data_IF_436150471379
#
_entry.id   IF_436150471379
#
_cell.length_a   1.000
_cell.length_b   1.000
_cell.length_c   1.000
_cell.angle_alpha   90.00
_cell.angle_beta   90.00
_cell.angle_gamma   90.00
#
_symmetry.space_group_name_H-M   'P 1'
#
loop_
_entity.id
_entity.type
_entity.pdbx_description
1 polymer ?
#
# COMPACT_ATOMS: atom_id res chain seq x y z
N UNK A 1 5.12 17.38 -23.78
CA UNK A 1 4.72 18.17 -25.16
C UNK A 1 3.12 17.99 -25.98
N UNK A 2 2.91 17.22 -26.49
CA UNK A 2 1.88 16.75 -27.42
C UNK A 2 0.81 15.91 -26.06
N UNK A 3 1.32 14.56 -24.88
CA UNK A 3 0.12 14.24 -24.51
C UNK A 3 -0.28 14.84 -23.78
N UNK A 4 0.30 15.67 -22.40
CA UNK A 4 -0.21 17.04 -21.83
C UNK A 4 -0.57 18.11 -22.31
N UNK A 5 -0.02 18.63 -23.75
CA UNK A 5 -0.90 20.10 -23.93
C UNK A 5 -0.51 21.02 -22.87
N UNK A 6 0.69 20.95 -22.19
CA UNK A 6 1.29 21.78 -21.41
C UNK A 6 2.75 21.70 -21.51
N UNK A 7 3.30 22.81 -21.26
CA UNK A 7 5.13 22.73 -21.69
C UNK A 7 5.60 23.57 -19.94
N UNK A 8 5.67 22.33 -19.36
CA UNK A 8 6.16 22.92 -18.23
C UNK A 8 7.33 22.78 -18.34
N UNK A 9 8.45 23.71 -17.43
CA UNK A 9 10.15 24.21 -17.36
C UNK A 9 10.76 22.43 -17.18
N UNK A 10 10.37 21.77 -16.24
CA UNK A 10 11.06 20.64 -16.51
C UNK A 10 11.10 19.50 -17.22
N UNK A 11 10.25 19.46 -18.03
CA UNK A 11 9.88 18.84 -19.66
C UNK A 11 11.61 18.93 -20.60
N UNK A 12 11.55 20.71 -20.82
CA UNK A 12 12.79 20.95 -21.55
C UNK A 12 13.65 20.78 -21.00
N UNK A 13 13.98 21.03 -19.75
CA UNK A 13 15.24 20.74 -19.09
C UNK A 13 15.64 19.17 -18.77
N UNK A 14 14.70 18.23 -19.21
CA UNK A 14 15.36 16.57 -19.18
C UNK A 14 15.97 16.70 -20.74
N UNK A 15 15.81 17.62 -21.37
CA UNK A 15 17.18 17.42 -22.82
C UNK A 15 18.59 17.74 -22.18
N UNK A 16 18.89 18.13 -20.73
CA UNK A 16 20.22 18.82 -19.95
C UNK A 16 20.77 17.08 -19.75
N UNK A 17 19.95 16.36 -18.46
CA UNK A 17 20.18 14.97 -18.04
C UNK A 17 20.42 13.96 -19.54
N UNK A 18 19.57 14.04 -20.00
CA UNK A 18 19.59 13.57 -21.51
C UNK A 18 21.14 13.24 -22.48
N UNK A 19 21.38 14.75 -22.45
CA UNK A 19 22.99 15.14 -22.92
C UNK A 19 23.69 14.07 -22.25
N UNK A 20 23.66 14.86 -20.77
CA UNK A 20 24.97 14.16 -19.83
C UNK A 20 25.31 12.47 -20.10
N UNK A 21 23.50 12.30 -20.26
CA UNK A 21 24.12 10.43 -19.65
C UNK A 21 24.00 9.80 -20.81
N UNK A 22 23.94 10.51 -22.22
CA UNK A 22 24.41 9.89 -23.44
C UNK A 22 26.05 10.00 -23.39
N UNK A 23 26.55 11.39 -23.01
CA UNK A 23 27.68 11.39 -23.00
C UNK A 23 28.19 10.36 -22.12
N UNK A 24 27.81 9.69 -20.94
CA UNK A 24 27.97 8.92 -20.01
C UNK A 24 28.36 7.40 -20.28
N UNK A 25 27.22 7.18 -21.23
CA UNK A 25 27.15 5.66 -21.73
C UNK A 25 28.44 5.42 -22.65
N UNK A 26 28.50 6.58 -23.67
CA UNK A 26 29.93 7.00 -24.72
C UNK A 26 31.15 6.46 -24.15
N UNK A 27 31.36 7.05 -23.19
CA UNK A 27 32.68 7.59 -21.98
C UNK A 27 32.44 5.68 -21.41
N UNK A 28 31.73 5.28 -20.94
CA UNK A 28 31.68 4.03 -20.24
C UNK A 28 31.30 2.72 -21.71
N UNK A 29 31.64 2.80 -22.55
CA UNK A 29 31.32 1.94 -23.67
C UNK A 29 33.01 2.28 -23.96
N UNK A 30 33.58 3.16 -23.86
CA UNK A 30 35.12 3.25 -24.54
C UNK A 30 35.88 2.67 -23.32
N UNK A 31 35.86 3.16 -22.26
CA UNK A 31 36.21 2.29 -21.13
C UNK A 31 36.45 1.18 -20.66
N UNK A 32 35.17 0.23 -21.33
CA UNK A 32 34.93 -1.30 -21.28
C UNK A 32 35.30 -1.25 -22.50
N UNK A 33 35.40 -1.04 -23.38
CA UNK A 33 36.21 -1.32 -24.42
C UNK A 33 37.69 -1.61 -24.62
N UNK A 34 38.04 0.07 -23.97
CA UNK A 34 39.68 -0.18 -23.78
C UNK A 34 40.20 -1.11 -22.90
N UNK A 35 39.28 -1.49 -21.55
CA UNK A 35 39.65 -2.58 -20.71
C UNK A 35 39.72 -3.70 -21.19
N UNK A 36 38.87 -4.15 -22.27
CA UNK A 36 39.76 -5.50 -23.19
C UNK A 36 38.06 -6.28 -22.35
N UNK A 37 37.28 -5.56 -21.46
CA UNK A 37 36.43 -6.42 -21.49
C UNK A 37 35.38 -7.35 -22.44
N UNK A 38 35.45 -7.33 -23.29
CA UNK A 38 35.19 -7.59 -24.95
C UNK A 38 35.32 -9.13 -24.89
N UNK A 39 36.56 -8.82 -25.00
CA UNK A 39 37.72 -9.83 -25.34
C UNK A 39 37.96 -10.85 -24.15
N UNK A 40 37.57 -10.91 -22.69
CA UNK A 40 37.54 -11.74 -22.06
C UNK A 40 36.39 -12.03 -21.63
N UNK A 41 35.07 -11.69 -22.19
CA UNK A 41 33.98 -12.10 -22.52
C UNK A 41 33.59 -13.84 -23.56
N UNK A 42 35.24 -14.25 -23.61
CA UNK A 42 34.85 -15.48 -24.55
C UNK A 42 33.64 -16.21 -24.60
N UNK A 43 33.01 -16.72 -23.02
CA UNK A 43 32.36 -17.26 -23.01
C UNK A 43 30.93 -17.00 -22.85
N UNK A 44 29.50 -17.54 -23.66
CA UNK A 44 28.50 -16.98 -23.67
C UNK A 44 27.74 -17.14 -22.46
N UNK A 45 28.10 -17.76 -21.37
CA UNK A 45 27.72 -17.65 -19.94
C UNK A 45 27.95 -16.54 -19.04
N UNK A 46 29.65 -15.99 -19.55
CA UNK A 46 29.49 -14.61 -19.06
C UNK A 46 29.49 -13.31 -19.65
N UNK A 47 29.17 -13.56 -20.95
CA UNK A 47 28.24 -12.46 -21.14
C UNK A 47 26.80 -12.22 -20.96
N UNK A 48 26.03 -13.53 -20.90
CA UNK A 48 24.99 -13.10 -20.22
C UNK A 48 24.93 -13.11 -18.47
N UNK A 49 25.66 -13.64 -17.65
CA UNK A 49 25.77 -12.94 -16.00
C UNK A 49 26.54 -11.72 -16.22
N UNK A 50 26.84 -11.15 -17.15
CA UNK A 50 27.20 -9.51 -16.94
C UNK A 50 26.55 -9.06 -17.63
N UNK A 51 25.27 -9.60 -18.35
CA UNK A 51 23.85 -8.66 -18.60
C UNK A 51 23.20 -8.68 -17.88
N UNK A 52 23.24 -9.55 -16.62
CA UNK A 52 21.88 -9.63 -15.71
C UNK A 52 22.62 -8.70 -14.92
N UNK A 53 23.87 -8.84 -14.07
CA UNK A 53 24.62 -7.74 -13.60
C UNK A 53 23.94 -6.44 -13.69
N UNK A 54 24.12 -5.96 -15.23
CA UNK A 54 23.86 -4.78 -15.79
C UNK A 54 22.72 -4.26 -15.45
N UNK A 55 21.91 -5.28 -15.41
CA UNK A 55 20.17 -4.82 -15.32
C UNK A 55 19.77 -4.57 -13.88
N UNK A 56 20.66 -5.60 -12.69
CA UNK A 56 20.30 -5.02 -11.47
C UNK A 56 21.29 -3.88 -11.02
N UNK A 57 22.05 -3.16 -11.74
CA UNK A 57 23.08 -1.69 -11.59
C UNK A 57 21.57 -1.10 -12.14
N UNK A 58 21.21 -1.12 -13.30
CA UNK A 58 20.30 -0.23 -14.41
C UNK A 58 19.08 -0.16 -13.49
N UNK A 59 18.16 -0.96 -12.47
CA UNK A 59 17.53 -1.05 -11.99
C UNK A 59 17.78 -0.21 -10.83
N UNK A 60 18.58 -0.56 -9.84
CA UNK A 60 18.96 0.21 -9.07
C UNK A 60 19.29 1.62 -9.29
N UNK A 61 19.60 2.01 -10.20
CA UNK A 61 19.95 3.38 -11.30
C UNK A 61 18.80 4.33 -11.25
N UNK A 62 17.71 3.58 -12.52
CA UNK A 62 16.14 4.19 -12.01
C UNK A 62 15.31 3.90 -11.03
N UNK A 63 15.74 2.99 -9.77
CA UNK A 63 15.05 3.49 -8.55
C UNK A 63 15.46 4.40 -8.04
N UNK A 64 16.68 5.01 -7.49
CA UNK A 64 17.43 6.44 -7.60
C UNK A 64 17.05 7.33 -8.28
N UNK A 65 16.69 7.38 -9.86
CA UNK A 65 16.74 8.74 -10.61
C UNK A 65 14.95 8.39 -10.02
N UNK A 66 14.03 7.81 -10.32
CA UNK A 66 12.43 7.89 -9.59
C UNK A 66 12.70 8.48 -8.12
N UNK A 67 12.99 7.76 -7.37
CA UNK A 67 13.45 8.52 -5.85
C UNK A 67 13.56 9.63 -5.72
N UNK A 68 14.55 10.58 -6.37
CA UNK A 68 15.95 11.23 -6.02
C UNK A 68 14.57 12.91 -6.61
N UNK A 69 13.48 12.25 -6.62
CA UNK A 69 12.79 14.12 -6.78
C UNK A 69 13.18 15.26 -8.31
N UNK A 70 14.21 14.35 -9.10
CA UNK A 70 15.39 15.07 -9.75
C UNK A 70 14.13 14.84 -11.36
N UNK A 71 14.89 15.74 -12.23
CA UNK A 71 14.39 16.06 -13.77
C UNK A 71 14.44 14.13 -14.26
N UNK A 72 13.20 13.88 -14.50
CA UNK A 72 13.49 12.27 -14.96
C UNK A 72 14.12 12.25 -16.64
N UNK A 73 14.50 11.13 -16.91
CA UNK A 73 14.60 11.16 -18.17
C UNK A 73 13.74 10.75 -19.61
N UNK A 74 13.98 11.45 -20.77
CA UNK A 74 12.78 11.28 -21.63
C UNK A 74 11.99 10.03 -21.49
N UNK A 75 12.63 9.08 -21.43
CA UNK A 75 12.04 8.08 -21.57
C UNK A 75 10.56 7.85 -20.11
N UNK A 76 11.18 8.07 -19.03
CA UNK A 76 10.59 7.62 -17.65
C UNK A 76 9.48 8.66 -17.96
N UNK A 77 9.79 10.09 -18.25
CA UNK A 77 8.93 11.26 -18.80
C UNK A 77 7.95 11.55 -19.50
N UNK A 78 8.31 10.24 -20.82
CA UNK A 78 7.40 9.56 -21.17
C UNK A 78 5.84 8.69 -20.58
N UNK A 79 6.48 7.82 -19.89
CA UNK A 79 5.68 7.06 -18.88
C UNK A 79 4.84 7.90 -18.15
N UNK A 80 5.44 8.54 -17.25
CA UNK A 80 4.91 9.43 -16.40
C UNK A 80 3.78 10.89 -17.27
N UNK A 81 4.07 10.75 -18.24
CA UNK A 81 3.02 11.76 -19.24
C UNK A 81 2.03 10.75 -19.49
N UNK A 82 2.45 9.90 -19.98
CA UNK A 82 1.25 8.53 -20.21
C UNK A 82 0.28 8.12 -18.85
N UNK A 83 1.24 7.94 -17.84
CA UNK A 83 0.12 8.30 -16.56
C UNK A 83 -0.82 8.69 -16.45
N UNK A 84 -0.51 9.85 -16.28
CA UNK A 84 -1.18 11.06 -16.12
C UNK A 84 -2.39 11.77 -17.08
N UNK A 85 -1.72 10.93 -18.28
CA UNK A 85 -3.10 11.59 -19.40
C UNK A 85 -3.75 9.75 -19.51
N UNK A 86 -3.59 8.88 -19.04
CA UNK A 86 -4.74 7.24 -19.50
C UNK A 86 -5.16 6.95 -18.07
N UNK A 87 -4.96 7.57 -17.06
CA UNK A 87 -5.30 6.89 -15.31
C UNK A 87 -4.86 5.76 -15.08
N UNK A 88 -3.74 5.19 -16.08
CA UNK A 88 -3.29 3.54 -15.74
C UNK A 88 -1.74 3.48 -15.04
N UNK A 89 -1.41 2.16 -13.77
CA UNK A 89 -0.45 2.40 -13.10
C UNK A 89 0.83 2.28 -13.39
N UNK A 90 1.75 3.71 -13.25
CA UNK A 90 3.09 3.71 -13.81
C UNK A 90 4.10 2.85 -13.90
N UNK A 91 3.63 1.24 -13.44
CA UNK A 91 4.50 0.04 -13.52
C UNK A 91 3.69 -0.43 -15.10
N UNK A 92 2.89 -0.59 -15.24
CA UNK A 92 1.96 -1.04 -16.08
C UNK A 92 2.32 -0.20 -17.41
N UNK A 93 2.53 0.86 -17.33
CA UNK A 93 2.23 1.54 -17.99
C UNK A 93 4.33 1.72 -19.08
N UNK A 94 5.35 1.57 -17.77
CA UNK A 94 6.50 1.56 -17.75
C UNK A 94 6.60 0.58 -18.87
N UNK A 95 5.63 -1.21 -18.46
CA UNK A 95 6.53 -2.01 -19.14
C UNK A 95 5.87 -2.21 -20.25
N UNK A 96 4.75 -1.47 -20.85
CA UNK A 96 4.59 -1.28 -21.89
C UNK A 96 4.97 -0.48 -22.75
N UNK A 97 5.30 0.87 -22.80
CA UNK A 97 6.84 1.84 -23.03
C UNK A 97 7.71 1.26 -23.40
N UNK A 98 7.98 -0.16 -22.21
CA UNK A 98 9.42 -0.77 -22.92
C UNK A 98 9.17 -1.59 -23.48
N UNK A 99 8.10 -2.16 -23.79
CA UNK A 99 7.91 -2.98 -24.69
C UNK A 99 7.84 -2.69 -26.16
N UNK A 100 7.10 -1.20 -26.24
CA UNK A 100 6.85 -0.48 -27.38
C UNK A 100 7.93 -0.30 -28.18
N UNK A 101 9.52 -0.12 -27.38
CA UNK A 101 10.56 0.92 -27.55
C UNK A 101 11.23 -0.59 -28.19
N UNK A 102 11.22 -1.62 -27.50
CA UNK A 102 12.07 -3.11 -27.83
C UNK A 102 11.16 -3.42 -29.49
N UNK A 103 9.93 -3.55 -28.91
CA UNK A 103 9.30 -4.04 -30.54
C UNK A 103 9.61 -3.02 -31.90
N UNK A 104 9.50 -2.08 -31.74
CA UNK A 104 10.19 -0.45 -32.45
C UNK A 104 11.76 -1.02 -32.87
N UNK A 105 12.26 -0.87 -32.30
CA UNK A 105 13.97 -0.90 -32.60
C UNK A 105 14.02 -2.66 -32.99
N UNK A 106 13.22 -3.43 -33.12
CA UNK A 106 13.13 -5.14 -33.57
C UNK A 106 12.71 -4.95 -35.09
N UNK A 107 11.67 -3.95 -35.30
CA UNK A 107 10.85 -3.72 -36.43
C UNK A 107 12.11 -2.67 -37.54
N UNK A 108 13.13 -2.05 -36.66
CA UNK A 108 14.17 -1.04 -37.19
C UNK A 108 14.93 -1.90 -37.92
N UNK A 109 15.70 -2.96 -36.86
CA UNK A 109 16.65 -4.11 -37.32
C UNK A 109 16.27 -4.80 -38.63
N UNK A 110 15.39 -5.28 -38.41
CA UNK A 110 14.81 -6.45 -39.75
C UNK A 110 14.51 -5.55 -40.80
N UNK A 111 13.95 -4.27 -40.79
CA UNK A 111 13.77 -3.45 -41.99
C UNK A 111 15.03 -3.06 -42.51
N UNK A 112 16.40 -2.18 -41.96
CA UNK A 112 17.23 -1.91 -42.22
C UNK A 112 18.30 -3.06 -42.18
N UNK A 113 18.80 -3.35 -41.41
CA UNK A 113 20.22 -4.62 -41.61
C UNK A 113 19.59 -6.03 -41.49
N UNK A 114 18.66 -6.42 -42.56
CA UNK A 114 17.85 -7.48 -42.89
C UNK A 114 18.56 -8.87 -41.78
N UNK A 115 18.30 -8.23 -40.33
CA UNK A 115 18.59 -9.21 -39.47
C UNK A 115 18.68 -8.69 -37.94
N UNK A 116 18.57 -9.09 -37.09
CA UNK A 116 18.67 -9.02 -35.36
C UNK A 116 20.05 -8.23 -35.30
N UNK A 117 20.05 -7.17 -34.73
CA UNK A 117 21.34 -5.94 -34.38
C UNK A 117 20.86 -5.88 -33.47
N UNK A 118 21.92 -5.65 -32.29
CA UNK A 118 21.51 -5.28 -30.87
C UNK A 118 20.37 -6.07 -30.00
N UNK A 119 19.04 -6.54 -30.34
CA UNK A 119 18.18 -7.39 -29.76
C UNK A 119 18.91 -9.24 -29.51
N UNK A 120 19.37 -9.40 -28.63
CA UNK A 120 19.15 -10.71 -27.73
C UNK A 120 18.21 -11.03 -26.89
N UNK A 121 19.04 -12.55 -25.95
CA UNK A 121 17.80 -13.28 -25.19
C UNK A 121 17.95 -12.07 -24.13
N UNK A 122 19.30 -11.57 -23.39
CA UNK A 122 19.06 -10.48 -22.36
C UNK A 122 17.58 -9.37 -22.33
N UNK A 123 17.02 -9.12 -23.43
CA UNK A 123 16.31 -8.58 -23.66
C UNK A 123 15.19 -9.37 -23.54
N UNK A 124 14.98 -10.19 -23.99
CA UNK A 124 13.59 -11.57 -23.25
C UNK A 124 13.71 -11.58 -21.86
N UNK A 125 14.84 -12.11 -21.34
CA UNK A 125 15.16 -12.15 -20.06
C UNK A 125 14.50 -10.68 -19.14
N UNK A 126 14.84 -9.24 -19.31
CA UNK A 126 14.08 -8.27 -18.59
C UNK A 126 12.98 -7.88 -18.93
N UNK A 127 12.53 -8.15 -20.09
CA UNK A 127 10.67 -8.52 -20.28
C UNK A 127 10.52 -9.05 -19.47
N UNK A 128 10.96 -10.50 -18.83
CA UNK A 128 10.33 -10.95 -18.35
C UNK A 128 10.33 -10.87 -16.78
N UNK A 129 11.35 -10.24 -15.90
CA UNK A 129 11.19 -10.00 -14.94
C UNK A 129 10.40 -8.68 -14.56
N UNK A 130 10.28 -7.87 -15.62
CA UNK A 130 9.21 -6.71 -15.16
C UNK A 130 7.90 -7.45 -15.05
N UNK A 131 7.75 -7.90 -16.03
CA UNK A 131 6.36 -8.43 -15.50
C UNK A 131 5.77 -9.58 -14.22
N UNK A 132 6.89 -9.96 -13.68
CA UNK A 132 6.50 -10.32 -12.23
C UNK A 132 5.79 -9.51 -10.97
N UNK A 133 6.50 -8.44 -10.77
CA UNK A 133 6.60 -7.53 -9.68
C UNK A 133 5.79 -6.68 -10.42
N UNK A 134 4.84 -6.33 -11.37
CA UNK A 134 3.70 -5.87 -11.45
C UNK A 134 2.31 -6.15 -10.91
N UNK A 135 2.41 -7.21 -9.80
CA UNK A 135 0.94 -7.64 -9.66
C UNK A 135 1.19 -7.79 -8.01
N UNK A 136 1.85 -7.37 -7.43
CA UNK A 136 1.85 -7.24 -5.68
C UNK A 136 1.78 -5.87 -5.25
N UNK A 137 0.32 -5.77 -4.88
CA UNK A 137 0.56 -5.18 -3.85
C UNK A 137 0.62 -5.32 -2.09
N UNK A 138 1.60 -5.25 -1.62
CA UNK A 138 2.07 -5.61 -0.58
C UNK A 138 1.53 -4.55 0.42
N UNK A 139 0.68 -4.93 1.30
CA UNK A 139 0.39 -3.90 2.03
C UNK A 139 0.70 -5.55 3.61
N UNK A 140 1.78 -5.65 4.20
CA UNK A 140 2.07 -6.76 4.86
C UNK A 140 1.08 -6.55 6.31
N UNK A 141 0.36 -7.19 6.45
CA UNK A 141 -0.66 -6.96 8.09
C UNK A 141 0.05 -7.82 8.81
N UNK A 142 1.41 -8.06 8.68
CA UNK A 142 2.11 -8.94 9.27
C UNK A 142 3.56 -8.66 9.68
N UNK A 143 4.00 -8.59 11.12
CA UNK A 143 5.27 -8.27 11.22
C UNK A 143 6.40 -9.03 11.08
N UNK A 144 6.54 -9.66 9.96
CA UNK A 144 7.41 -10.85 9.55
C UNK A 144 6.56 -12.05 9.44
N UNK A 145 7.00 -12.96 10.05
CA UNK A 145 6.46 -14.16 10.27
C UNK A 145 5.21 -14.40 11.12
N UNK A 146 4.94 -13.59 12.39
CA UNK A 146 4.60 -13.43 13.24
C UNK A 146 2.97 -13.00 12.75
N UNK A 147 1.98 -13.95 13.14
CA UNK A 147 0.40 -13.53 13.31
C UNK A 147 -0.08 -12.54 13.11
N UNK A 148 0.73 -11.28 13.56
CA UNK A 148 -0.23 -10.10 14.33
C UNK A 148 0.57 -8.83 13.64
N UNK A 149 -0.19 -7.61 13.47
CA UNK A 149 0.52 -6.62 13.22
C UNK A 149 -0.12 -5.89 14.63
N UNK A 150 0.51 -4.58 14.23
CA UNK A 150 0.57 -3.48 15.80
C UNK A 150 0.42 -1.90 14.82
N UNK A 151 -0.63 -1.19 15.24
CA UNK A 151 -0.46 0.07 14.42
C UNK A 151 -0.64 0.70 15.52
N UNK A 152 0.08 1.99 15.59
CA UNK A 152 0.34 3.32 16.62
C UNK A 152 -0.47 4.48 15.80
N UNK A 153 -1.55 4.69 15.97
CA UNK A 153 -2.50 6.44 14.83
C UNK A 153 -2.53 7.01 16.29
N UNK A 154 -2.22 8.15 15.54
CA UNK A 154 -2.89 9.78 16.02
C UNK A 154 -4.18 9.93 14.75
N UNK A 155 -5.16 10.20 15.37
CA UNK A 155 -6.29 10.73 14.66
C UNK A 155 -6.26 12.28 15.01
N UNK A 156 -6.41 13.38 14.47
CA UNK A 156 -6.60 14.79 14.24
C UNK A 156 -8.05 15.16 13.70
N UNK A 157 -9.02 15.82 14.83
CA UNK A 157 -10.31 16.15 14.58
C UNK A 157 -10.03 17.56 13.74
N UNK A 158 -9.53 18.23 14.07
CA UNK A 158 -9.16 19.70 13.21
C UNK A 158 -8.58 19.19 11.55
N UNK A 159 -7.91 18.20 11.60
CA UNK A 159 -8.14 17.61 10.03
C UNK A 159 -9.19 17.13 9.81
N UNK A 160 -9.96 16.68 9.97
CA UNK A 160 -11.31 15.65 9.88
C UNK A 160 -10.21 14.47 9.56
N UNK A 161 -9.51 13.75 10.76
CA UNK A 161 -9.03 12.77 10.56
C UNK A 161 -9.66 11.43 11.28
N UNK A 162 -9.83 10.66 9.96
CA UNK A 162 -10.90 9.02 10.46
C UNK A 162 -10.33 7.74 9.52
N UNK A 163 -10.71 6.70 10.36
CA UNK A 163 -10.18 5.05 10.25
C UNK A 163 -11.68 5.43 9.31
N UNK A 164 -11.27 5.05 8.23
CA UNK A 164 -12.66 4.63 6.56
C UNK A 164 -13.67 3.22 7.00
N UNK A 165 -14.53 2.93 6.74
CA UNK A 165 -15.36 2.14 6.70
C UNK A 165 -14.10 0.59 6.41
N UNK A 166 -13.52 -0.36 7.27
CA UNK A 166 -13.14 -1.36 6.79
C UNK A 166 -13.14 -2.76 7.09
N UNK A 167 -12.63 -3.78 6.88
CA UNK A 167 -12.68 -4.93 7.23
C UNK A 167 -11.50 -5.83 7.33
N UNK A 168 -11.08 -7.03 8.39
CA UNK A 168 -10.52 -7.90 7.87
C UNK A 168 -10.19 -9.08 8.66
N UNK A 169 -9.23 -10.29 7.84
CA UNK A 169 -9.76 -11.73 8.93
C UNK A 169 -9.59 -11.67 10.12
N UNK A 170 -8.79 -10.55 10.93
CA UNK A 170 -8.20 -10.68 11.85
C UNK A 170 -8.74 -9.98 12.79
N UNK A 171 -8.85 -10.66 14.55
CA UNK A 171 -9.45 -9.98 15.37
C UNK A 171 -8.66 -8.22 15.80
N UNK A 172 -9.76 -7.49 15.74
CA UNK A 172 -8.62 -6.31 16.36
C UNK A 172 -8.63 -6.23 17.39
N UNK A 173 -7.72 -5.61 18.19
CA UNK A 173 -8.29 -5.03 20.02
C UNK A 173 -7.36 -3.43 19.17
N UNK A 174 -8.18 -2.45 19.98
CA UNK A 174 -8.11 -1.14 19.98
C UNK A 174 -8.05 -0.47 21.50
N UNK A 175 -6.77 0.14 21.62
CA UNK A 175 -6.66 0.84 23.50
C UNK A 175 -6.53 2.20 22.75
N UNK A 176 -7.25 3.37 23.42
CA UNK A 176 -7.05 4.51 23.48
C UNK A 176 -6.00 5.22 24.75
N UNK A 177 -4.97 5.81 23.81
CA UNK A 177 -4.05 5.86 24.77
C UNK A 177 -4.18 7.95 25.33
N UNK A 178 -4.71 8.16 24.39
CA UNK A 178 -5.17 10.03 25.06
C UNK A 178 -6.19 10.48 24.23
N UNK A 179 -6.98 11.09 24.92
CA UNK A 179 -8.60 11.50 24.48
C UNK A 179 -9.62 11.01 23.74
N UNK A 180 -10.79 10.61 23.03
CA UNK A 180 -11.60 9.60 23.28
C UNK A 180 -12.16 9.94 21.90
N UNK A 181 -12.11 8.33 21.31
CA UNK A 181 -11.99 7.78 20.36
C UNK A 181 -13.41 7.28 20.10
N UNK A 182 -14.93 7.77 18.80
CA UNK A 182 -15.84 6.95 18.56
C UNK A 182 -15.72 6.33 17.13
N UNK A 183 -15.54 4.51 17.92
CA UNK A 183 -15.72 3.32 16.86
C UNK A 183 -16.80 2.68 16.72
N UNK A 184 -17.74 2.71 15.28
CA UNK A 184 -18.58 2.17 14.78
C UNK A 184 -17.75 0.64 14.39
N UNK A 185 -19.11 0.02 14.93
CA UNK A 185 -18.75 -1.48 14.56
C UNK A 185 -20.25 -2.41 13.90
N UNK A 186 -20.54 -2.54 12.41
CA UNK A 186 -21.81 -2.51 11.52
C UNK A 186 -22.34 -1.11 11.99
N UNK A 187 -23.69 -1.41 12.91
CA UNK A 187 -24.34 -0.33 12.80
C UNK A 187 -24.80 0.32 14.26
N UNK A 188 -23.57 -0.37 15.34
CA UNK A 188 -23.77 0.19 16.48
C UNK A 188 -22.60 1.15 16.51
N UNK A 189 -22.34 2.20 17.47
CA UNK A 189 -21.24 2.97 17.84
C UNK A 189 -20.85 3.00 19.49
N UNK A 190 -19.48 3.09 19.54
CA UNK A 190 -19.08 2.98 20.69
C UNK A 190 -18.32 4.12 20.87
N UNK A 191 -18.16 4.64 22.19
CA UNK A 191 -17.17 5.48 22.62
C UNK A 191 -16.26 5.08 23.31
N UNK A 192 -14.83 5.39 23.65
CA UNK A 192 -13.66 4.32 23.79
C UNK A 192 -12.70 5.59 24.24
N UNK A 193 -12.77 5.55 25.83
CA UNK A 193 -11.94 6.33 26.37
C UNK A 193 -10.30 6.07 26.50
N UNK A 194 -9.59 7.15 27.17
CA UNK A 194 -8.52 7.05 28.04
C UNK A 194 -8.41 5.43 29.11
N UNK A 195 -7.15 4.40 28.81
CA UNK A 195 -7.05 3.32 29.92
C UNK A 195 -8.63 2.32 29.24
N UNK A 196 -9.02 2.53 28.17
CA UNK A 196 -10.18 1.96 28.06
C UNK A 196 -9.49 1.34 26.46
N UNK A 197 -10.41 -0.08 26.54
CA UNK A 197 -10.43 -0.59 24.99
C UNK A 197 -11.78 -1.25 24.14
N UNK A 198 -11.36 -1.30 23.13
CA UNK A 198 -12.55 -2.08 22.40
C UNK A 198 -11.95 -3.47 21.68
N UNK A 199 -12.41 -5.06 21.82
CA UNK A 199 -11.95 -6.11 20.91
C UNK A 199 -13.06 -6.18 19.92
N UNK A 200 -12.83 -6.32 18.56
CA UNK A 200 -13.66 -6.56 17.57
C UNK A 200 -13.38 -8.22 17.45
N UNK A 201 -14.47 -8.73 16.83
CA UNK A 201 -14.04 -9.98 16.42
C UNK A 201 -14.12 -10.09 14.70
N UNK A 202 -13.48 -11.12 14.16
CA UNK A 202 -12.64 -11.73 12.94
C UNK A 202 -14.05 -11.31 11.88
N UNK A 203 -13.69 -10.22 10.78
CA UNK A 203 -14.58 -10.22 9.74
C UNK A 203 -15.37 -9.07 10.15
N UNK A 204 -15.43 -8.68 11.10
CA UNK A 204 -16.30 -7.15 11.35
C UNK A 204 -15.57 -5.94 10.77
N UNK A 205 -16.81 -5.13 10.14
CA UNK A 205 -17.30 -4.16 9.48
C UNK A 205 -16.98 -3.18 10.45
N UNK A 206 -15.81 -2.02 10.57
CA UNK A 206 -15.47 -1.44 11.29
C UNK A 206 -15.11 0.20 11.35
N UNK A 207 -15.17 1.45 11.68
CA UNK A 207 -15.16 2.78 11.44
C UNK A 207 -14.37 3.48 12.52
N UNK A 208 -13.50 4.76 12.54
CA UNK A 208 -13.18 5.29 13.76
C UNK A 208 -13.19 6.68 13.55
N UNK A 209 -13.34 7.80 14.49
CA UNK A 209 -13.52 9.07 14.47
C UNK A 209 -13.01 9.56 16.22
N UNK A 210 -11.99 10.47 15.78
CA UNK A 210 -11.78 11.39 17.01
C UNK A 210 -12.95 12.04 17.77
N UNK A 211 -13.07 12.08 18.85
CA UNK A 211 -14.29 12.64 19.55
C UNK A 211 -13.66 13.60 20.41
N UNK A 212 -12.35 13.89 20.80
CA UNK A 212 -11.59 14.78 21.12
C UNK A 212 -10.89 15.69 20.14
N UNK A 213 -9.95 16.92 20.41
CA UNK A 213 -9.10 17.53 18.97
C UNK A 213 -8.43 16.22 18.41
N UNK A 214 -7.58 15.54 19.75
CA UNK A 214 -6.77 14.69 19.17
C UNK A 214 -7.14 13.38 19.58
N UNK A 215 -7.27 12.20 19.08
CA UNK A 215 -7.40 10.84 19.84
C UNK A 215 -5.61 9.77 19.27
N UNK A 216 -5.56 9.52 20.82
CA UNK A 216 -4.13 8.71 19.93
C UNK A 216 -4.27 6.97 20.91
N UNK A 217 -4.40 5.92 20.03
CA UNK A 217 -4.80 4.98 20.13
C UNK A 217 -3.83 4.00 19.31
N UNK A 218 -3.68 2.63 20.23
CA UNK A 218 -3.21 1.50 19.80
C UNK A 218 -4.06 0.36 19.29
N UNK A 219 -3.92 -0.33 17.71
CA UNK A 219 -4.76 -1.40 17.52
C UNK A 219 -3.81 -2.88 17.41
N UNK A 220 -3.82 -3.71 17.72
CA UNK A 220 -3.44 -4.72 17.64
C UNK A 220 -4.22 -6.10 16.72
N UNK A 221 -4.08 -6.05 15.53
CA UNK A 221 -4.28 -6.80 14.96
C UNK A 221 -3.76 -8.46 14.92
N UNK A 222 -4.40 -9.59 15.20
CA UNK A 222 -4.58 -10.41 15.21
C UNK A 222 -4.74 -11.57 14.80
N UNK A 223 -4.13 -12.85 13.74
CA UNK A 223 -5.24 -13.92 13.39
C UNK A 223 -5.47 -15.13 14.35
N UNK A 224 -6.48 -15.45 14.17
CA UNK A 224 -7.23 -16.85 14.53
C UNK A 224 -6.47 -17.51 15.32
N UNK A 225 -5.71 -17.66 14.59
CA UNK A 225 -4.66 -19.26 14.68
C UNK A 225 -3.49 -18.63 15.17
N UNK A 226 -3.38 -17.69 15.65
CA UNK A 226 -1.60 -17.29 16.51
C UNK A 226 -1.43 -17.90 18.23
N UNK A 227 -2.33 -19.14 18.17
CA UNK A 227 -1.97 -19.83 19.25
C UNK A 227 -2.08 -20.90 18.32
N UNK A 228 -1.18 -22.23 19.05
CA UNK A 228 -1.71 -23.99 18.74
C UNK A 228 -3.11 -24.33 18.57
N UNK A 229 -3.15 -24.94 17.66
CA UNK A 229 -4.74 -25.65 17.42
C UNK A 229 -5.45 -25.92 18.43
N UNK A 230 -4.92 -26.68 19.60
CA UNK A 230 -5.86 -26.64 21.10
C UNK A 230 -6.17 -25.95 21.53
N UNK A 231 -5.28 -24.73 21.86
CA UNK A 231 -5.72 -23.31 22.32
C UNK A 231 -6.86 -22.57 21.56
N UNK A 232 -6.61 -22.79 20.12
CA UNK A 232 -7.59 -21.75 19.42
C UNK A 232 -8.95 -22.78 19.45
N UNK A 233 -9.02 -23.84 19.49
CA UNK A 233 -10.02 -24.73 19.84
C UNK A 233 -10.60 -24.55 20.28
N UNK A 234 -10.41 -24.23 22.34
CA UNK A 234 -10.53 -24.29 23.17
C UNK A 234 -11.01 -22.80 23.79
N UNK A 235 -10.47 -22.14 23.53
CA UNK A 235 -10.07 -20.69 23.73
C UNK A 235 -10.93 -19.81 22.60
N UNK A 236 -10.27 -19.31 21.44
CA UNK A 236 -10.59 -17.74 20.42
C UNK A 236 -11.94 -18.60 19.61
N UNK A 237 -11.83 -20.12 19.30
CA UNK A 237 -12.77 -21.23 18.15
C UNK A 237 -14.53 -20.45 19.00
N UNK A 238 -14.38 -20.93 19.93
CA UNK A 238 -16.08 -20.31 20.62
C UNK A 238 -16.37 -19.01 21.15
N UNK A 239 -15.35 -17.91 20.96
CA UNK A 239 -15.05 -16.59 20.56
C UNK A 239 -15.97 -15.87 18.93
N UNK A 240 -14.94 -16.29 17.66
CA UNK A 240 -15.28 -16.26 16.75
C UNK A 240 -16.93 -17.30 16.27
N UNK A 241 -16.62 -18.27 16.82
CA UNK A 241 -18.51 -18.93 16.13
C UNK A 241 -19.06 -18.32 16.85
N UNK A 242 -19.20 -17.77 18.01
CA UNK A 242 -20.34 -17.05 18.64
C UNK A 242 -21.17 -16.25 17.90
N UNK A 243 -21.52 -16.54 16.92
CA UNK A 243 -22.53 -15.99 16.01
C UNK A 243 -22.58 -14.25 16.20
N UNK A 244 -22.94 -14.13 18.05
CA UNK A 244 -23.08 -12.72 18.14
C UNK A 244 -22.31 -12.00 19.22
N UNK A 245 -21.13 -12.89 18.58
CA UNK A 245 -19.89 -12.02 19.23
C UNK A 245 -19.27 -10.93 18.16
N UNK A 246 -19.63 -9.68 18.44
CA UNK A 246 -19.74 -8.50 17.48
C UNK A 246 -18.33 -7.64 17.90
N UNK A 247 -18.37 -6.93 18.89
CA UNK A 247 -16.76 -6.55 19.78
C UNK A 247 -17.98 -6.47 21.46
N UNK A 248 -16.50 -5.72 22.11
CA UNK A 248 -16.93 -5.64 23.31
C UNK A 248 -15.84 -4.83 24.02
N UNK A 249 -16.60 -3.66 24.78
CA UNK A 249 -15.90 -2.71 25.17
C UNK A 249 -14.74 -3.58 26.76
N UNK A 250 -13.51 -3.31 26.84
CA UNK A 250 -12.54 -3.59 27.73
C UNK A 250 -12.37 -2.62 28.39
N UNK A 251 -12.07 -3.19 29.79
CA UNK A 251 -11.42 -1.86 31.37
C UNK A 251 -10.42 -2.55 31.42
N UNK A 252 -9.52 -1.50 31.39
CA UNK A 252 -7.67 -2.30 31.15
C UNK A 252 -7.57 -2.33 32.76
N UNK A 253 -6.93 -3.13 33.06
CA UNK A 253 -6.33 -3.76 34.16
C UNK A 253 -4.91 -2.90 34.58
N UNK A 254 -4.37 -2.53 35.58
CA UNK A 254 -2.94 -1.98 35.83
C UNK A 254 -2.07 -2.42 35.26
N UNK A 255 -2.04 -3.67 35.15
CA UNK A 255 -0.76 -4.52 33.82
C UNK A 255 -1.23 -4.56 32.69
N UNK A 256 -2.31 -4.67 32.50
CA UNK A 256 -2.41 -4.20 30.89
C UNK A 256 -1.89 -2.83 30.34
N UNK A 257 -2.46 -2.27 31.19
CA UNK A 257 -2.09 -0.61 30.97
C UNK A 257 -0.82 -0.38 30.90
N UNK A 258 0.46 -0.91 31.92
CA UNK A 258 1.49 -0.92 31.94
C UNK A 258 2.21 -1.46 30.69
N UNK A 259 2.32 -2.84 29.87
CA UNK A 259 2.04 -2.99 28.87
C UNK A 259 2.38 -2.11 27.52
N UNK A 260 0.97 -1.62 27.58
CA UNK A 260 0.24 -0.97 26.67
C UNK A 260 1.33 0.38 26.34
N UNK A 261 1.86 0.90 27.39
CA UNK A 261 2.35 2.38 27.70
C UNK A 261 3.78 1.92 27.13
N UNK A 262 4.76 0.71 27.30
CA UNK A 262 5.62 0.04 27.23
C UNK A 262 5.79 0.09 25.34
N UNK A 263 4.59 -0.50 24.31
CA UNK A 263 4.33 -0.66 22.81
C UNK A 263 4.20 0.34 22.65
N UNK A 264 3.51 1.96 23.22
CA UNK A 264 3.36 2.91 22.98
C UNK A 264 4.61 3.80 22.92
N UNK A 265 5.81 3.61 24.17
CA UNK A 265 7.15 4.17 23.78
C UNK A 265 7.84 3.53 23.09
N UNK A 266 8.42 2.56 22.25
CA UNK A 266 9.18 1.64 22.04
C UNK A 266 8.77 0.78 20.88
N UNK A 267 7.81 1.76 19.57
CA UNK A 267 7.29 1.52 18.51
C UNK A 267 8.85 0.37 17.66
N UNK A 268 8.18 -0.53 17.19
CA UNK A 268 9.45 -1.62 16.29
C UNK A 268 9.99 -2.65 17.52
N UNK A 269 9.93 -2.59 18.64
CA UNK A 269 11.07 -2.78 19.56
C UNK A 269 10.28 -3.56 20.66
N UNK A 270 9.36 -4.76 19.92
CA UNK A 270 8.18 -5.28 21.04
C UNK A 270 8.78 -6.87 21.88
N UNK A 271 7.98 -6.65 22.92
CA UNK A 271 8.29 -7.51 23.37
C UNK A 271 7.35 -8.36 23.61
N UNK A 272 7.16 -9.55 22.23
CA UNK A 272 6.20 -10.20 21.78
C UNK A 272 5.61 -11.25 23.13
N UNK A 273 6.21 -11.70 24.24
CA UNK A 273 5.76 -12.29 25.53
C UNK A 273 4.73 -11.66 25.57
N UNK A 274 5.19 -10.02 26.07
CA UNK A 274 4.07 -9.52 26.63
C UNK A 274 2.96 -8.62 25.72
N UNK A 275 2.97 -8.95 24.81
CA UNK A 275 1.77 -8.55 23.48
C UNK A 275 1.25 -9.81 23.68
N UNK A 276 1.73 -11.10 23.98
CA UNK A 276 0.65 -12.29 23.88
C UNK A 276 0.05 -12.67 25.16
N UNK A 277 0.72 -12.00 26.71
CA UNK A 277 -0.22 -11.17 27.93
C UNK A 277 -1.02 -10.80 27.57
N UNK A 278 -0.96 -9.64 26.48
CA UNK A 278 -2.11 -8.31 26.84
C UNK A 278 -3.07 -9.31 26.44
N UNK A 279 -3.02 -10.05 25.02
CA UNK A 279 -3.82 -10.60 23.86
C UNK A 279 -5.13 -11.49 25.06
N UNK A 280 -3.93 -12.62 25.61
CA UNK A 280 -4.42 -13.42 26.31
C UNK A 280 -5.60 -13.11 27.55
N UNK A 281 -4.47 -12.40 28.07
CA UNK A 281 -5.59 -11.63 29.38
C UNK A 281 -6.79 -10.73 29.16
N UNK A 282 -6.74 -10.11 28.01
CA UNK A 282 -8.46 -9.73 27.16
C UNK A 282 -9.25 -10.82 26.55
N UNK A 283 -8.62 -11.84 26.66
CA UNK A 283 -9.45 -12.98 25.74
C UNK A 283 -9.70 -13.50 27.34
N UNK A 284 -9.49 -13.34 28.30
CA UNK A 284 -10.37 -14.21 29.29
C UNK A 284 -11.34 -13.71 30.27
N UNK A 285 -10.77 -12.04 29.99
CA UNK A 285 -11.96 -11.51 30.61
C UNK A 285 -13.02 -11.57 29.86
N UNK A 286 -13.35 -12.24 28.72
CA UNK A 286 -14.06 -11.74 27.68
C UNK A 286 -15.16 -13.12 27.61
N UNK A 287 -14.62 -14.17 27.74
CA UNK A 287 -14.96 -15.85 28.47
C UNK A 287 -15.72 -15.77 29.50
N UNK A 288 -15.70 -15.02 30.52
CA UNK A 288 -16.39 -14.93 31.45
C UNK A 288 -17.55 -14.22 31.88
N UNK A 289 -18.16 -13.55 30.71
CA UNK A 289 -19.67 -12.67 31.01
C UNK A 289 -20.02 -13.20 29.57
N UNK A 290 -21.48 -12.93 29.98
CA UNK A 290 -22.36 -12.97 29.07
C UNK A 290 -22.52 -12.85 27.90
N UNK A 291 -23.13 -13.59 26.66
CA UNK A 291 -23.05 -12.82 25.53
C UNK A 291 -24.15 -11.96 25.00
N UNK A 292 -23.43 -10.61 24.64
CA UNK A 292 -24.60 -9.72 24.05
C UNK A 292 -25.12 -10.26 22.81
N UNK A 293 -26.58 -10.17 22.62
CA UNK A 293 -27.48 -10.63 21.39
C UNK A 293 -27.32 -9.09 20.87
N UNK A 294 -27.22 -9.38 19.71
CA UNK A 294 -27.33 -8.79 18.59
C UNK A 294 -27.62 -8.90 16.94
N UNK A 295 -28.35 -8.99 15.96
CA UNK A 295 -28.17 -8.83 14.70
C UNK A 295 -27.68 -9.32 13.33
N UNK A 296 -28.04 -10.10 12.39
CA UNK A 296 -27.20 -10.33 11.34
C UNK A 296 -27.01 -9.27 10.77
N UNK A 297 -25.07 -9.03 10.58
CA UNK A 297 -24.86 -8.21 9.83
C UNK A 297 -25.17 -8.34 8.26
N UNK A 298 -25.98 -7.23 7.27
CA UNK A 298 -25.55 -7.15 5.84
C UNK A 298 -24.49 -7.84 5.27
N UNK A 299 -24.31 -8.86 4.96
CA UNK A 299 -23.47 -9.52 3.88
C UNK A 299 -23.27 -8.43 2.79
N UNK A 300 -23.94 -8.17 2.18
CA UNK A 300 -24.37 -7.15 1.13
C UNK A 300 -23.08 -6.15 1.28
N UNK A 301 -22.84 -5.36 2.35
CA UNK A 301 -21.80 -4.35 2.55
C UNK A 301 -20.29 -4.52 2.66
N UNK A 302 -20.20 -6.00 2.96
CA UNK A 302 -18.69 -6.57 2.72
C UNK A 302 -18.57 -7.00 1.40
N UNK A 303 -19.51 -7.31 0.63
CA UNK A 303 -19.23 -7.21 -0.80
C UNK A 303 -18.76 -6.08 -1.65
N UNK A 304 -19.65 -4.80 -1.10
CA UNK A 304 -19.75 -3.49 -1.76
C UNK A 304 -18.07 -3.20 -1.37
N UNK A 305 -17.60 -3.39 -0.26
CA UNK A 305 -16.34 -2.46 -0.01
C UNK A 305 -15.19 -3.53 -0.10
N UNK A 306 -15.14 -4.81 -0.53
CA UNK A 306 -14.93 -5.55 -1.10
C UNK A 306 -14.49 -5.14 -2.53
N UNK A 307 -15.24 -5.08 -3.21
CA UNK A 307 -15.08 -4.36 -4.79
C UNK A 307 -14.67 -2.98 -4.62
N UNK A 308 -14.92 -2.18 -4.03
CA UNK A 308 -14.53 -0.89 -3.80
C UNK A 308 -12.95 -1.01 -3.26
N UNK A 309 -12.36 -1.84 -2.24
CA UNK A 309 -11.16 -2.10 -2.01
C UNK A 309 -10.33 -2.66 -3.36
N UNK A 310 -11.16 -3.73 -4.33
CA UNK A 310 -10.35 -4.26 -5.21
C UNK A 310 -10.31 -3.57 -6.27
N UNK A 311 -10.94 -2.74 -6.21
CA UNK A 311 -11.44 -1.41 -7.92
C UNK A 311 -11.61 -0.55 -7.60
N UNK A 312 -10.86 0.70 -6.67
CA UNK A 312 -10.82 1.66 -6.26
C UNK A 312 -9.86 2.38 -7.68
N UNK A 313 -8.95 1.69 -7.95
CA UNK A 313 -7.93 1.68 -9.04
C UNK A 313 -8.29 2.09 -10.46
N UNK A 314 -10.00 1.75 -10.68
CA UNK A 314 -10.60 1.76 -11.84
C UNK A 314 -11.96 2.92 -11.63
N UNK A 315 -12.43 3.43 -12.72
CA UNK A 315 -13.39 4.18 -13.02
C UNK A 315 -14.54 3.33 -12.13
N UNK A 316 -15.04 3.39 -10.92
CA UNK A 316 -16.39 2.57 -10.67
C UNK A 316 -17.46 3.23 -10.81
N UNK A 317 -18.45 2.20 -11.63
CA UNK A 317 -19.64 3.13 -11.85
C UNK A 317 -20.74 2.96 -10.81
N UNK A 318 -21.81 4.19 -10.89
CA UNK A 318 -22.87 3.99 -9.78
C UNK A 318 -23.85 2.57 -9.97
N UNK A 319 -24.10 2.37 -11.59
CA UNK A 319 -24.59 1.25 -11.78
C UNK A 319 -23.73 -0.27 -11.34
N UNK A 320 -22.10 -0.02 -11.18
CA UNK A 320 -21.85 -1.33 -10.77
C UNK A 320 -21.51 -1.52 -9.21
N UNK A 321 -21.78 -0.35 -8.32
CA UNK A 321 -22.07 -0.47 -7.00
C UNK A 321 -23.21 -0.29 -6.53
N UNK A 322 -24.15 -0.12 -7.43
CA UNK A 322 -25.83 0.12 -7.02
C UNK A 322 -26.43 -1.52 -7.35
N UNK A 323 -25.04 -2.37 -7.60
CA UNK A 323 -25.60 -4.21 -7.57
C UNK A 323 -24.90 -4.67 -6.18
N UNK A 324 -24.64 -3.87 -5.48
CA UNK A 324 -23.85 -4.03 -3.99
C UNK A 324 -24.68 -3.31 -3.41
N UNK A 325 -25.72 -2.72 -3.10
CA UNK A 325 -26.55 -2.28 -1.94
C UNK A 325 -25.98 -0.68 -1.21
N UNK A 326 -26.55 -0.59 -0.65
CA UNK A 326 -26.38 1.37 -0.29
C UNK A 326 -26.96 1.53 1.42
N UNK A 327 -25.77 2.41 1.66
CA UNK A 327 -26.41 3.28 2.91
C UNK A 327 -25.55 4.45 3.29
N UNK A 328 -24.55 4.49 2.35
CA UNK A 328 -23.71 5.84 1.92
C UNK A 328 -23.63 6.04 0.57
N UNK A 329 -23.78 7.03 0.01
CA UNK A 329 -23.30 7.27 -1.40
C UNK A 329 -22.53 6.28 -2.02
N UNK A 330 -21.88 4.98 -2.55
CA UNK A 330 -21.28 4.32 -2.67
C UNK A 330 -19.95 5.29 -3.89
N UNK A 331 -20.18 5.96 -4.49
CA UNK A 331 -19.06 7.21 -5.09
C UNK A 331 -18.68 8.15 -3.42
N UNK A 332 -19.34 8.49 -2.98
CA UNK A 332 -18.53 9.57 -1.80
C UNK A 332 -17.87 8.42 -1.03
N UNK A 333 -17.91 6.64 -0.19
CA UNK A 333 -16.99 5.73 0.11
C UNK A 333 -15.87 5.56 -1.26
N UNK A 334 -15.90 5.75 -1.93
CA UNK A 334 -15.06 5.14 -3.57
C UNK A 334 -14.25 6.49 -3.16
N UNK A 335 -14.42 7.75 -3.05
CA UNK A 335 -13.89 9.30 -2.84
C UNK A 335 -13.01 9.22 -2.41
N UNK A 336 -13.45 8.73 -1.22
CA UNK A 336 -12.94 8.63 0.16
C UNK A 336 -11.94 7.70 0.00
N UNK A 337 -12.30 7.12 0.12
CA UNK A 337 -11.26 5.62 0.42
C UNK A 337 -9.94 6.03 -0.57
N UNK A 338 -10.13 6.43 -1.75
CA UNK A 338 -8.83 6.62 -2.92
C UNK A 338 -8.23 8.23 -2.17
N UNK A 339 -8.82 9.26 -1.28
CA UNK A 339 -8.29 10.33 -0.73
C UNK A 339 -7.60 9.34 0.88
N UNK A 340 -7.82 8.80 1.03
CA UNK A 340 -7.14 7.96 2.35
C UNK A 340 -5.75 7.09 1.56
N UNK A 341 -6.43 6.69 0.92
CA UNK A 341 -4.82 6.07 0.09
C UNK A 341 -3.90 7.02 -0.40
N UNK A 342 -4.38 8.15 -0.53
CA UNK A 342 -3.22 9.13 -1.56
C UNK A 342 -3.10 9.69 -0.61
N UNK A 343 -3.72 10.23 0.66
CA UNK A 343 -2.85 10.47 1.81
C UNK A 343 -2.37 9.60 2.59
N UNK A 344 -2.18 8.42 2.59
CA UNK A 344 -0.85 7.10 3.55
C UNK A 344 0.02 7.16 1.81
N UNK A 345 -0.13 6.87 0.91
CA UNK A 345 0.92 7.07 0.14
C UNK A 345 1.98 8.58 0.62
N UNK A 346 1.13 9.85 0.32
CA UNK A 346 1.55 11.27 0.72
C UNK A 346 2.78 10.83 1.92
N UNK A 347 2.05 9.89 3.00
CA UNK A 347 3.18 9.95 3.84
C UNK A 347 4.21 9.09 4.04
N UNK A 348 3.88 7.62 3.13
CA UNK A 348 4.60 6.95 3.39
C UNK A 348 5.50 6.67 2.07
N UNK A 349 6.00 7.70 1.24
CA UNK A 349 6.64 7.31 -0.17
C UNK A 349 7.30 8.61 -0.40
N UNK A 350 7.95 8.82 -1.25
CA UNK A 350 8.27 9.89 -1.88
C UNK A 350 7.99 10.39 -3.28
N UNK A 351 6.99 9.31 -3.78
CA UNK A 351 6.11 9.83 -4.74
C UNK A 351 5.80 11.16 -4.96
N UNK A 352 5.55 11.92 -6.38
CA UNK A 352 5.22 13.36 -6.25
C UNK A 352 3.20 13.17 -6.55
N UNK A 353 2.71 14.16 -5.90
CA UNK A 353 1.29 14.41 -5.68
C UNK A 353 0.81 14.04 -6.90
N UNK A 354 0.98 14.29 -7.86
CA UNK A 354 0.43 13.91 -9.42
C UNK A 354 0.66 12.74 -9.55
N UNK A 355 1.88 11.26 -9.44
CA UNK A 355 1.70 10.37 -9.08
C UNK A 355 0.87 9.29 -7.87
N UNK A 356 0.70 10.11 -6.73
CA UNK A 356 -0.31 9.58 -5.70
C UNK A 356 -1.59 10.10 -6.03
N UNK A 357 -2.12 11.20 -6.60
CA UNK A 357 -3.71 11.82 -7.03
C UNK A 357 -3.75 10.46 -8.20
N UNK A 358 -2.68 10.00 -9.34
CA UNK A 358 -2.86 9.09 -10.02
C UNK A 358 -3.10 7.72 -9.69
N UNK A 359 -2.47 7.14 -8.75
CA UNK A 359 -2.18 5.83 -8.10
C UNK A 359 -3.76 5.80 -7.29
N UNK A 360 -4.24 6.93 -7.01
CA UNK A 360 -5.15 6.71 -5.99
C UNK A 360 -6.59 7.31 -6.90
N UNK A 361 -6.41 7.60 -8.29
CA UNK A 361 -7.72 8.04 -8.85
C UNK A 361 -8.57 9.49 -8.23
N UNK A 362 -7.91 9.95 -7.28
CA UNK A 362 -8.03 11.20 -6.69
C UNK A 362 -8.18 12.42 -7.81
N UNK A 363 -9.73 13.00 -7.45
CA UNK A 363 -10.55 14.08 -7.95
C UNK A 363 -9.35 15.11 -8.73
N UNK A 364 -8.35 15.41 -8.36
CA UNK A 364 -7.68 16.87 -8.70
C UNK A 364 -6.25 16.80 -7.88
N UNK A 365 -4.97 17.16 -8.65
CA UNK A 365 -4.11 17.54 -7.58
C UNK A 365 -3.95 18.51 -6.59
N UNK A 366 -5.59 19.61 -6.60
CA UNK A 366 -5.71 20.25 -5.74
C UNK A 366 -5.81 20.13 -4.37
N UNK A 367 -7.45 18.60 -4.72
CA UNK A 367 -7.58 18.01 -3.64
C UNK A 367 -6.46 17.26 -2.85
N UNK A 368 -5.33 16.29 -3.52
CA UNK A 368 -4.69 16.06 -2.73
C UNK A 368 -3.38 17.06 -2.29
N UNK A 369 -3.21 17.82 -2.56
CA UNK A 369 -2.50 19.17 -2.17
C UNK A 369 -3.16 19.65 -0.80
N UNK A 370 -4.58 19.93 -0.79
CA UNK A 370 -5.20 20.35 0.37
C UNK A 370 -4.85 19.12 1.25
N UNK A 371 -5.00 18.15 1.30
CA UNK A 371 -4.30 16.99 2.20
C UNK A 371 -2.65 17.49 2.77
N UNK A 372 -1.63 17.88 2.15
CA UNK A 372 -0.41 18.72 2.55
C UNK A 372 -0.83 19.88 2.96
N UNK A 373 -1.50 20.34 3.44
CA UNK A 373 -1.60 22.09 3.97
C UNK A 373 -2.13 21.21 5.56
N UNK A 374 -2.99 19.91 5.74
CA UNK A 374 -2.97 19.83 6.78
C UNK A 374 -2.11 19.02 7.42
N UNK A 375 -0.75 18.61 7.07
CA UNK A 375 0.50 17.52 7.84
C UNK A 375 0.71 18.49 8.31
#
# INVERSE_FOLDING_TARGET
MVILREVNLPIILQIVPGLAFGGLIDVFVDVFTNLGLPTLMGHYLEQLAFTLLGMVVLSLGVFFEVNSRSILMPGEGLVVALTLRTKKPFGKLKMYTDLTMVAVALVISLLYFQGLVGIREGTIIAALFTVNEAEQEQTEHRIGDFPLAIYHRILDRTRNDELMWHWHEEFQLTFVLSGTLELSVGKETYQIHEKSGIIINSRRLHHAVPLTETAEYVCIDFSSHFLNEQLYQSTIKPLQDKQNFICRLLTLAPHQQAILQEIAETPQAYNFLKIYELILSCLNEIGNSPASSEKKEDQDIYQLLNFVHQNFQQDITVAAIAQAYTNQSPMNYTIDYRLLKAKERLLETEETISEICFASEAVSEEVCGGCLEYT
#
